data_IF_632199784332
#
_entry.id   IF_632199784332
#
_cell.length_a   1.000
_cell.length_b   1.000
_cell.length_c   1.000
_cell.angle_alpha   90.00
_cell.angle_beta   90.00
_cell.angle_gamma   90.00
#
_symmetry.space_group_name_H-M   'P 1'
#
loop_
_entity.id
_entity.type
_entity.pdbx_description
1 polymer ?
#
# COMPACT_ATOMS: atom_id res chain seq x y z
N UNK A 1 38.93 14.26 -33.16
CA UNK A 1 39.55 14.10 -31.83
C UNK A 1 39.23 12.55 -31.34
N UNK A 2 40.02 11.75 -30.94
CA UNK A 2 39.96 10.73 -30.18
C UNK A 2 39.58 11.07 -28.76
N UNK A 3 38.57 10.65 -27.94
CA UNK A 3 38.80 10.47 -26.67
C UNK A 3 39.51 10.21 -25.56
N UNK A 4 40.37 10.78 -24.85
CA UNK A 4 41.06 10.35 -23.88
C UNK A 4 40.99 9.31 -23.49
N UNK A 5 41.78 8.66 -23.13
CA UNK A 5 42.24 6.89 -22.54
C UNK A 5 41.28 7.04 -21.45
N UNK A 6 41.42 8.00 -20.57
CA UNK A 6 40.71 7.78 -19.26
C UNK A 6 39.14 8.12 -19.39
N UNK A 7 38.38 8.83 -20.25
CA UNK A 7 37.09 9.05 -20.34
C UNK A 7 36.36 7.20 -21.24
N UNK A 8 37.39 7.06 -22.33
CA UNK A 8 36.39 5.31 -22.65
C UNK A 8 36.84 4.30 -21.65
N UNK A 9 37.73 4.49 -20.83
CA UNK A 9 37.82 3.82 -19.45
C UNK A 9 36.50 3.66 -18.73
N UNK A 10 36.08 5.08 -18.34
CA UNK A 10 34.91 5.79 -17.65
C UNK A 10 33.69 4.92 -18.34
N UNK A 11 33.84 5.41 -19.53
CA UNK A 11 32.33 5.01 -20.45
C UNK A 11 32.28 3.69 -20.36
N UNK A 12 33.21 2.63 -20.76
CA UNK A 12 33.17 1.40 -20.09
C UNK A 12 32.83 0.61 -18.95
N UNK A 13 33.46 1.54 -17.66
CA UNK A 13 32.76 1.30 -16.46
C UNK A 13 31.37 1.70 -15.93
N UNK A 14 30.94 2.75 -16.38
CA UNK A 14 29.26 2.82 -16.78
C UNK A 14 28.63 1.97 -17.27
N UNK A 15 29.12 1.91 -18.33
CA UNK A 15 28.36 1.33 -19.31
C UNK A 15 27.88 -0.35 -18.77
N UNK A 16 29.31 -1.07 -18.27
CA UNK A 16 29.04 -2.36 -17.27
C UNK A 16 28.35 -2.50 -16.30
N UNK A 17 28.15 -1.05 -15.67
CA UNK A 17 27.13 -0.97 -14.73
C UNK A 17 25.54 -0.48 -14.85
N UNK A 18 25.21 -0.34 -15.72
CA UNK A 18 23.90 -0.11 -16.13
C UNK A 18 23.42 -1.38 -16.73
N UNK A 19 24.61 -2.19 -17.55
CA UNK A 19 23.95 -3.45 -18.03
C UNK A 19 23.70 -4.42 -17.27
N UNK A 20 24.65 -4.82 -15.94
CA UNK A 20 24.60 -4.85 -14.83
C UNK A 20 22.99 -4.80 -14.02
N UNK A 21 22.50 -3.92 -13.79
CA UNK A 21 21.50 -3.77 -12.98
C UNK A 21 20.13 -3.84 -13.95
N UNK A 22 20.07 -3.86 -15.67
CA UNK A 22 19.07 -4.71 -16.13
C UNK A 22 19.02 -5.90 -16.80
N UNK A 23 20.19 -6.43 -16.46
CA UNK A 23 20.86 -7.77 -16.09
C UNK A 23 19.80 -8.20 -14.82
N UNK A 24 19.75 -7.69 -13.54
CA UNK A 24 19.45 -8.05 -12.51
C UNK A 24 17.90 -7.69 -12.42
N UNK A 25 17.25 -6.73 -13.28
CA UNK A 25 15.84 -6.61 -13.57
C UNK A 25 15.08 -7.55 -14.09
N UNK A 26 16.21 -8.28 -15.16
CA UNK A 26 15.63 -9.33 -16.65
C UNK A 26 15.66 -10.32 -15.35
N UNK A 27 16.47 -10.73 -14.80
CA UNK A 27 16.32 -12.01 -13.68
C UNK A 27 15.02 -12.03 -12.68
N UNK A 28 15.02 -10.80 -11.72
CA UNK A 28 14.00 -10.47 -11.31
C UNK A 28 12.29 -11.22 -12.05
N UNK A 29 11.89 -10.32 -13.12
CA UNK A 29 11.14 -10.93 -14.27
C UNK A 29 10.97 -11.75 -14.32
N UNK A 30 12.08 -12.57 -14.70
CA UNK A 30 11.88 -13.86 -15.26
C UNK A 30 11.44 -15.01 -13.98
N UNK A 31 11.91 -14.32 -12.72
CA UNK A 31 11.68 -15.53 -11.38
C UNK A 31 10.43 -15.11 -11.13
N UNK A 32 9.60 -14.46 -11.58
CA UNK A 32 8.34 -14.03 -11.58
C UNK A 32 7.23 -15.12 -12.63
N UNK A 33 7.61 -14.71 -13.84
CA UNK A 33 7.19 -15.98 -15.04
C UNK A 33 7.08 -17.51 -14.27
N UNK A 34 8.08 -18.10 -13.29
CA UNK A 34 8.36 -19.65 -13.12
C UNK A 34 7.29 -19.82 -12.31
N UNK A 35 6.61 -18.83 -11.40
CA UNK A 35 5.61 -19.39 -10.22
C UNK A 35 4.23 -18.78 -11.15
N UNK A 36 4.25 -18.45 -12.34
CA UNK A 36 2.70 -17.56 -12.71
C UNK A 36 1.54 -18.67 -12.51
N UNK A 37 1.15 -20.07 -12.67
CA UNK A 37 0.10 -20.56 -12.00
C UNK A 37 -0.35 -20.44 -10.73
N UNK A 38 0.86 -20.34 -9.78
CA UNK A 38 0.16 -20.18 -8.46
C UNK A 38 -0.02 -18.68 -8.50
N UNK A 39 0.58 -17.38 -8.72
CA UNK A 39 0.32 -16.17 -9.07
C UNK A 39 -1.65 -16.13 -9.41
N UNK A 40 -1.64 -17.09 -10.75
CA UNK A 40 -3.67 -16.73 -11.22
C UNK A 40 -4.39 -17.48 -9.81
N UNK A 41 -3.84 -18.38 -9.01
CA UNK A 41 -4.97 -18.60 -7.71
C UNK A 41 -4.74 -17.39 -6.45
N UNK A 42 -3.46 -16.98 -6.74
CA UNK A 42 -3.96 -15.73 -5.88
C UNK A 42 -3.86 -14.73 -6.16
N UNK A 43 -4.18 -14.41 -7.39
CA UNK A 43 -4.91 -12.94 -8.08
C UNK A 43 -6.57 -13.63 -7.74
N UNK A 44 -6.72 -14.99 -8.06
CA UNK A 44 -8.21 -15.34 -7.83
C UNK A 44 -8.76 -14.80 -6.59
N UNK A 45 -7.98 -15.47 -5.56
CA UNK A 45 -8.22 -15.10 -4.02
C UNK A 45 -8.34 -13.93 -3.51
N UNK A 46 -7.66 -12.90 -4.23
CA UNK A 46 -7.25 -11.54 -3.77
C UNK A 46 -8.68 -10.70 -4.24
N UNK A 47 -9.01 -11.22 -5.90
CA UNK A 47 -10.29 -10.62 -6.66
C UNK A 47 -11.55 -10.82 -5.26
N UNK A 48 -11.36 -11.87 -5.01
CA UNK A 48 -12.52 -12.85 -3.88
C UNK A 48 -12.70 -11.97 -2.67
N UNK A 49 -11.52 -11.67 -2.01
CA UNK A 49 -11.49 -10.67 -0.67
C UNK A 49 -11.85 -8.65 -1.21
N UNK A 50 -11.30 -8.73 -2.41
CA UNK A 50 -11.83 -7.25 -3.26
C UNK A 50 -13.38 -7.38 -3.36
N UNK A 51 -14.49 -8.13 -3.41
CA UNK A 51 -15.48 -8.27 -3.91
C UNK A 51 -16.02 -8.37 -2.74
N UNK A 52 -15.29 -9.12 -1.49
CA UNK A 52 -16.31 -8.65 0.39
C UNK A 52 -15.96 -7.67 0.67
N UNK A 53 -14.75 -7.14 0.78
CA UNK A 53 -14.91 -5.59 1.17
C UNK A 53 -15.44 -4.58 0.14
N UNK A 54 -15.71 -4.95 -0.73
CA UNK A 54 -16.59 -3.81 -1.78
C UNK A 54 -18.26 -4.37 -0.99
N UNK A 55 -18.45 -5.39 -0.80
CA UNK A 55 -19.99 -6.02 -0.24
C UNK A 55 -20.15 -4.96 0.80
N UNK A 56 -19.02 -5.34 1.72
CA UNK A 56 -19.25 -4.80 3.29
C UNK A 56 -19.25 -3.53 3.42
N UNK A 57 -18.68 -2.70 2.22
CA UNK A 57 -18.59 -1.01 2.22
C UNK A 57 -19.84 -0.26 1.92
N UNK A 58 -20.66 -1.09 0.72
CA UNK A 58 -22.10 -1.04 0.23
C UNK A 58 -22.86 -1.34 1.62
N UNK A 59 -22.90 -2.49 2.27
CA UNK A 59 -23.81 -2.81 2.92
C UNK A 59 -23.33 -1.63 4.17
N UNK A 60 -22.30 -1.16 4.88
CA UNK A 60 -22.08 0.10 5.82
C UNK A 60 -22.85 0.82 5.11
N UNK A 61 -22.84 1.55 4.24
CA UNK A 61 -23.17 2.62 3.66
C UNK A 61 -24.18 3.25 3.41
N UNK A 62 -25.33 1.78 3.02
CA UNK A 62 -26.17 1.57 2.39
C UNK A 62 -27.27 1.45 3.61
N UNK A 63 -26.71 1.13 5.04
CA UNK A 63 -27.36 1.44 6.30
C UNK A 63 -27.17 2.98 7.14
N UNK A 64 -26.14 3.55 6.38
CA UNK A 64 -26.72 5.06 7.00
C UNK A 64 -27.87 5.75 7.07
N UNK A 65 -28.21 5.90 8.50
CA UNK A 65 -29.73 6.61 7.61
C UNK A 65 -29.43 8.23 6.71
N UNK A 66 -29.68 8.70 5.57
CA UNK A 66 -29.48 9.68 4.96
C UNK A 66 -30.58 10.69 5.53
N UNK A 67 -29.33 10.98 6.43
CA UNK A 67 -30.33 12.60 7.08
C UNK A 67 -30.28 13.75 5.93
N UNK A 68 -31.46 13.63 5.79
CA UNK A 68 -31.90 15.08 4.91
C UNK A 68 -31.47 16.14 5.90
N UNK A 69 -31.03 17.29 5.16
CA UNK A 69 -31.49 18.27 6.11
C UNK A 69 -32.56 19.15 6.60
N UNK A 70 -32.48 18.66 7.94
CA UNK A 70 -33.84 19.48 8.31
C UNK A 70 -33.71 20.81 8.29
N UNK A 71 -34.38 21.53 7.62
CA UNK A 71 -35.22 22.49 7.77
C UNK A 71 -35.88 22.52 9.00
N UNK A 72 -34.99 23.36 10.02
CA UNK A 72 -35.65 24.02 11.20
C UNK A 72 -37.01 24.71 10.66
N UNK A 73 -38.15 24.41 10.47
CA UNK A 73 -39.02 25.13 10.51
C UNK A 73 -39.39 25.46 11.87
N UNK A 74 -39.01 26.19 12.38
CA UNK A 74 -39.33 27.50 13.63
C UNK A 74 -41.15 27.37 13.81
N UNK A 75 -41.52 26.43 14.15
CA UNK A 75 -43.44 26.37 14.99
C UNK A 75 -43.28 26.71 15.92
N UNK A 76 -43.83 27.49 16.26
CA UNK A 76 -44.51 27.93 17.79
C UNK A 76 -44.92 26.75 18.31
N UNK A 77 -45.36 26.14 19.46
CA UNK A 77 -46.07 26.02 20.70
C UNK A 77 -47.24 25.05 20.33
N UNK A 78 -47.39 24.05 21.67
CA UNK A 78 -48.09 23.68 22.17
C UNK A 78 -48.06 22.51 22.83
N UNK A 79 -48.39 22.57 24.13
CA UNK A 79 -48.96 21.78 25.25
C UNK A 79 -50.02 20.69 24.63
N UNK A 80 -49.51 19.36 25.30
CA UNK A 80 -50.87 18.10 24.92
C UNK A 80 -50.32 17.01 25.84
N UNK A 81 -50.63 16.92 26.99
CA UNK A 81 -50.62 15.38 27.96
C UNK A 81 -51.17 14.38 27.50
N UNK A 82 -50.91 13.27 27.55
CA UNK A 82 -51.17 11.91 28.23
C UNK A 82 -51.68 11.30 26.89
N UNK A 83 -50.89 9.62 26.65
CA UNK A 83 -52.07 8.64 27.20
C UNK A 83 -51.12 7.45 26.45
N UNK A 84 -50.92 6.65 27.85
CA UNK A 84 -50.47 5.24 27.96
C UNK A 84 -51.48 4.40 26.90
N UNK A 85 -50.92 3.89 26.20
CA UNK A 85 -51.00 2.68 25.35
C UNK A 85 -50.55 1.06 25.47
N UNK A 86 -51.11 -0.08 25.38
CA UNK A 86 -50.66 -1.71 25.43
C UNK A 86 -49.14 -1.60 24.97
N UNK A 87 -48.62 -3.07 25.68
CA UNK A 87 -47.38 -3.70 25.56
C UNK A 87 -47.91 -4.47 23.87
N UNK A 88 -46.89 -3.86 23.00
CA UNK A 88 -47.17 -4.60 21.97
C UNK A 88 -46.16 -6.10 21.90
N UNK A 89 -45.99 -7.58 21.17
CA UNK A 89 -44.92 -8.41 21.01
C UNK A 89 -43.78 -8.00 21.46
N UNK A 90 -42.63 -8.52 21.54
CA UNK A 90 -41.24 -8.34 21.15
C UNK A 90 -41.27 -9.41 20.19
N UNK A 91 -40.55 -8.92 18.46
CA UNK A 91 -40.63 -9.60 17.45
C UNK A 91 -38.82 -9.66 17.50
N UNK A 92 -38.78 -10.59 17.88
CA UNK A 92 -37.20 -11.15 17.56
C UNK A 92 -36.80 -10.88 16.64
N UNK A 93 -36.67 -10.08 15.30
CA UNK A 93 -35.73 -9.84 14.42
C UNK A 93 -34.15 -9.58 14.54
N UNK A 94 -33.26 -10.79 13.68
CA UNK A 94 -32.12 -10.54 13.71
C UNK A 94 -31.50 -8.98 14.11
N UNK A 95 -30.61 -9.00 15.06
CA UNK A 95 -30.27 -7.85 15.63
C UNK A 95 -28.19 -7.94 14.83
N UNK A 96 -28.46 -6.77 13.87
CA UNK A 96 -27.39 -5.82 13.51
C UNK A 96 -27.91 -4.55 14.49
N UNK A 97 -27.05 -4.53 15.52
CA UNK A 97 -27.70 -3.27 16.62
C UNK A 97 -27.78 -2.03 16.29
N UNK A 98 -29.14 -1.35 16.04
CA UNK A 98 -29.06 0.16 16.27
C UNK A 98 -28.09 1.11 17.13
N UNK A 99 -27.84 2.14 17.25
CA UNK A 99 -26.75 2.91 17.57
C UNK A 99 -27.64 3.10 19.29
N UNK A 100 -27.11 2.62 19.85
CA UNK A 100 -27.37 3.00 21.42
C UNK A 100 -27.27 4.72 21.58
N UNK A 101 -28.11 4.98 22.19
CA UNK A 101 -28.01 6.62 22.59
C UNK A 101 -26.59 6.48 23.41
N UNK A 102 -26.16 7.95 22.65
CA UNK A 102 -24.46 8.37 22.88
C UNK A 102 -23.95 8.17 23.79
N UNK A 103 -23.25 7.93 24.15
CA UNK A 103 -22.20 8.26 25.41
C UNK A 103 -22.14 9.99 25.09
N UNK A 104 -22.45 10.92 26.05
CA UNK A 104 -21.86 12.12 26.46
C UNK A 104 -20.60 12.55 26.31
N UNK A 105 -19.86 13.01 25.36
CA UNK A 105 -19.01 13.36 25.47
C UNK A 105 -18.28 12.95 24.49
N UNK A 106 -18.56 11.81 23.17
CA UNK A 106 -18.27 11.42 22.04
C UNK A 106 -18.38 11.85 21.14
N UNK A 107 -16.18 11.83 20.72
CA UNK A 107 -16.93 12.72 19.55
C UNK A 107 -17.85 12.53 18.03
N UNK A 108 -18.37 13.30 17.73
CA UNK A 108 -18.91 12.93 16.59
C UNK A 108 -18.37 11.84 15.50
N UNK A 109 -18.88 10.55 15.47
CA UNK A 109 -18.11 9.68 14.81
C UNK A 109 -19.01 10.35 13.12
N UNK A 110 -17.61 10.60 12.67
CA UNK A 110 -18.07 11.34 11.09
C UNK A 110 -19.22 10.20 10.24
N UNK A 111 -20.17 10.46 9.78
CA UNK A 111 -20.96 9.22 9.01
C UNK A 111 -20.22 9.41 7.38
N UNK A 112 -20.07 8.02 7.24
CA UNK A 112 -19.03 8.00 6.08
C UNK A 112 -19.49 9.20 4.72
N UNK A 113 -20.69 9.10 4.92
CA UNK A 113 -21.50 9.98 3.42
C UNK A 113 -20.78 11.55 4.29
N UNK A 114 -20.73 11.95 5.12
CA UNK A 114 -19.96 13.48 5.52
C UNK A 114 -18.71 13.38 5.11
N UNK A 115 -17.94 12.31 5.06
CA UNK A 115 -16.47 12.43 4.26
C UNK A 115 -17.05 12.28 2.72
N UNK A 116 -17.47 12.25 2.50
CA UNK A 116 -18.03 11.95 0.86
C UNK A 116 -17.56 10.84 -0.07
N UNK A 117 -17.56 9.81 1.13
CA UNK A 117 -17.27 8.53 0.73
C UNK A 117 -18.81 7.84 0.25
N UNK A 118 -19.12 7.59 -1.30
CA UNK A 118 -20.30 7.24 -1.59
C UNK A 118 -19.94 5.47 -2.34
N UNK A 119 -21.07 5.01 -1.79
CA UNK A 119 -20.47 3.58 -2.43
C UNK A 119 -19.88 2.45 -3.77
N UNK A 120 -20.18 3.99 -4.80
CA UNK A 120 -19.48 3.71 -6.20
C UNK A 120 -18.26 4.27 -5.88
N UNK A 121 -17.67 4.99 -5.58
CA UNK A 121 -16.29 5.61 -5.21
C UNK A 121 -15.61 4.75 -4.09
N UNK A 122 -16.09 3.90 -3.03
CA UNK A 122 -15.84 3.49 -2.29
C UNK A 122 -15.50 1.97 -3.12
N UNK A 123 -16.11 1.54 -3.85
CA UNK A 123 -15.84 0.41 -4.85
C UNK A 123 -14.48 0.62 -5.57
N UNK A 124 -14.34 1.87 -6.19
CA UNK A 124 -13.06 2.44 -7.04
C UNK A 124 -12.16 1.95 -5.98
N UNK A 125 -12.03 2.58 -4.99
CA UNK A 125 -10.77 2.66 -3.98
C UNK A 125 -10.39 1.52 -3.42
N UNK A 126 -11.43 1.02 -3.29
CA UNK A 126 -11.07 -0.74 -2.80
C UNK A 126 -10.44 -1.43 -4.00
N UNK A 127 -11.12 -1.40 -5.71
CA UNK A 127 -10.28 -1.91 -6.55
C UNK A 127 -9.05 -1.51 -6.98
N UNK A 128 -8.89 -0.08 -7.25
CA UNK A 128 -7.25 0.30 -7.07
C UNK A 128 -6.09 -0.07 -6.01
N UNK A 129 -6.74 -0.16 -4.70
CA UNK A 129 -6.16 -0.41 -3.89
C UNK A 129 -5.33 -2.24 -3.95
N UNK A 130 -6.72 -2.90 -3.95
CA UNK A 130 -6.10 -4.28 -4.50
C UNK A 130 -4.97 -4.65 -5.28
N UNK A 131 -5.33 -3.45 -6.51
CA UNK A 131 -4.41 -3.68 -7.86
C UNK A 131 -2.86 -3.32 -7.14
N UNK A 132 -2.72 -2.09 -5.99
CA UNK A 132 -1.60 -1.89 -5.55
C UNK A 132 -0.84 -2.53 -4.51
N UNK A 133 -1.95 -3.42 -4.17
CA UNK A 133 -1.07 -4.36 -3.01
C UNK A 133 -0.28 -5.67 -3.44
N UNK A 134 0.13 -6.20 -4.81
CA UNK A 134 0.97 -7.07 -5.12
C UNK A 134 2.06 -6.39 -5.65
N UNK A 135 1.98 -4.42 -5.99
CA UNK A 135 3.10 -3.87 -6.27
C UNK A 135 4.06 -3.90 -4.81
N UNK A 136 3.18 -3.51 -3.40
CA UNK A 136 3.81 -2.60 -2.19
C UNK A 136 3.70 -3.80 -1.26
N UNK A 137 2.53 -4.16 -1.08
CA UNK A 137 2.25 -4.89 0.16
C UNK A 137 2.82 -6.66 -0.17
N UNK A 138 2.31 -7.58 -1.15
CA UNK A 138 2.50 -8.64 -1.00
C UNK A 138 3.87 -9.02 -2.00
N UNK A 139 4.68 -8.87 -1.19
CA UNK A 139 6.19 -8.67 -1.80
C UNK A 139 7.14 -9.69 -0.89
N UNK A 140 7.55 -10.44 -1.22
CA UNK A 140 8.85 -11.54 -0.84
C UNK A 140 9.29 -11.14 0.38
N UNK A 141 9.46 -12.14 1.57
CA UNK A 141 9.96 -12.31 3.10
C UNK A 141 11.26 -11.73 2.93
N UNK A 142 11.00 -10.13 2.92
CA UNK A 142 12.69 -9.11 3.23
C UNK A 142 13.17 -9.44 2.21
N UNK A 143 12.62 -9.05 0.72
CA UNK A 143 12.76 -9.51 -0.78
C UNK A 143 14.12 -10.81 -1.10
N UNK A 144 13.98 -11.38 -0.09
CA UNK A 144 14.41 -13.13 0.04
C UNK A 144 16.49 -12.58 0.69
N UNK A 145 17.02 -11.89 1.37
CA UNK A 145 17.81 -11.60 2.12
C UNK A 145 17.98 -12.22 3.20
N UNK A 146 16.86 -12.81 3.90
CA UNK A 146 16.98 -13.47 4.90
C UNK A 146 17.64 -14.98 4.32
N UNK A 147 16.89 -14.92 3.31
CA UNK A 147 17.57 -16.91 3.06
C UNK A 147 18.53 -17.09 2.12
N UNK A 148 19.43 -15.77 1.53
CA UNK A 148 20.54 -15.30 1.35
C UNK A 148 21.48 -15.20 2.45
N UNK A 149 21.40 -14.94 3.47
CA UNK A 149 21.86 -14.76 4.92
C UNK A 149 22.20 -16.60 5.42
N UNK A 150 21.35 -17.31 5.67
CA UNK A 150 21.12 -18.78 6.37
C UNK A 150 21.45 -19.42 5.40
N UNK A 151 21.70 -19.41 3.87
CA UNK A 151 22.27 -20.16 2.88
C UNK A 151 23.94 -19.63 2.83
N UNK A 152 24.13 -18.64 3.46
CA UNK A 152 25.66 -18.15 2.78
C UNK A 152 25.46 -17.73 1.80
N UNK A 153 24.56 -17.67 0.62
CA UNK A 153 24.79 -16.87 -0.57
C UNK A 153 25.17 -15.21 -0.62
N UNK A 154 24.28 -14.66 0.47
CA UNK A 154 24.86 -13.59 0.83
C UNK A 154 26.28 -12.94 0.28
N UNK A 155 27.16 -13.78 0.95
CA UNK A 155 28.50 -13.61 0.85
C UNK A 155 28.98 -14.10 -0.71
N UNK A 156 28.54 -14.27 -1.43
CA UNK A 156 28.68 -14.71 -3.04
C UNK A 156 28.44 -13.31 -3.73
N UNK A 157 27.26 -12.14 -3.37
CA UNK A 157 26.49 -11.51 -3.21
C UNK A 157 27.33 -10.24 -3.14
N UNK A 158 28.09 -9.95 -2.24
CA UNK A 158 28.95 -9.24 -1.08
C UNK A 158 30.40 -8.81 -1.99
N UNK A 159 30.83 -10.35 -2.22
CA UNK A 159 31.99 -9.81 -3.03
C UNK A 159 31.89 -9.43 -4.20
N UNK A 160 30.88 -9.30 -4.56
CA UNK A 160 30.69 -8.75 -6.49
C UNK A 160 30.86 -7.14 -6.44
N UNK A 161 31.82 -6.71 -7.41
CA UNK A 161 32.17 -5.32 -7.47
C UNK A 161 30.89 -4.44 -7.59
N UNK A 162 29.91 -4.79 -7.67
CA UNK A 162 28.72 -3.94 -7.30
C UNK A 162 27.77 -4.00 -5.75
N UNK A 163 27.50 -2.73 -5.96
CA UNK A 163 26.99 -2.31 -4.97
C UNK A 163 25.27 -3.00 -4.52
N UNK A 164 25.42 -4.30 -3.04
CA UNK A 164 24.63 -4.92 -2.81
C UNK A 164 22.99 -4.47 -2.89
N UNK A 165 22.81 -3.22 -2.75
CA UNK A 165 21.34 -2.90 -1.87
C UNK A 165 21.03 -1.99 -3.54
N UNK A 166 21.44 -1.54 -4.57
CA UNK A 166 21.12 -1.06 -5.86
C UNK A 166 21.15 -2.22 -6.64
N UNK A 167 21.74 -3.15 -6.56
CA UNK A 167 21.62 -4.46 -7.51
C UNK A 167 20.30 -5.38 -7.25
N UNK A 168 19.99 -5.44 -6.05
CA UNK A 168 19.04 -5.96 -4.80
C UNK A 168 17.65 -5.05 -5.67
N UNK A 169 18.07 -3.70 -5.67
CA UNK A 169 16.68 -2.74 -5.97
C UNK A 169 16.39 -2.82 -7.66
N UNK A 170 17.22 -3.27 -7.98
CA UNK A 170 17.49 -3.58 -9.39
C UNK A 170 16.56 -4.93 -10.07
N UNK A 171 16.90 -5.74 -8.57
CA UNK A 171 16.43 -7.21 -9.28
C UNK A 171 14.66 -6.91 -8.61
N UNK A 172 14.63 -6.44 -7.80
CA UNK A 172 12.92 -6.38 -7.80
C UNK A 172 12.13 -5.38 -7.81
N UNK A 173 12.92 -4.23 -8.69
CA UNK A 173 12.39 -3.58 -9.79
C UNK A 173 11.79 -4.39 -11.18
N UNK A 174 12.43 -5.08 -11.36
CA UNK A 174 12.21 -6.17 -12.38
C UNK A 174 10.51 -7.03 -11.85
N UNK A 175 11.41 -7.35 -10.89
CA UNK A 175 9.83 -8.21 -9.98
C UNK A 175 8.53 -7.75 -10.06
N UNK A 176 8.52 -6.22 -9.86
CA UNK A 176 7.70 -5.46 -9.64
C UNK A 176 6.99 -5.25 -11.13
N UNK A 177 7.70 -5.10 -11.96
CA UNK A 177 7.36 -4.76 -13.37
C UNK A 177 6.54 -6.51 -13.35
N UNK A 178 6.81 -7.48 -13.61
CA UNK A 178 6.00 -8.83 -13.78
C UNK A 178 5.04 -8.72 -12.80
N UNK A 179 5.19 -8.29 -11.67
CA UNK A 179 3.77 -7.79 -10.69
C UNK A 179 2.57 -7.24 -11.36
N UNK A 180 2.81 -6.29 -11.90
CA UNK A 180 2.75 -4.81 -12.70
C UNK A 180 1.84 -5.87 -13.80
N UNK A 181 2.17 -6.63 -14.69
CA UNK A 181 1.84 -6.95 -15.87
C UNK A 181 0.91 -8.20 -15.69
N UNK A 182 1.39 -8.90 -14.62
CA UNK A 182 0.90 -10.35 -14.45
C UNK A 182 -0.01 -10.59 -13.47
N UNK A 183 -0.18 -9.58 -12.44
CA UNK A 183 -1.07 -9.74 -10.97
C UNK A 183 -2.40 -8.36 -11.38
N UNK A 184 -1.44 -7.13 -11.07
CA UNK A 184 -2.05 -6.03 -10.75
C UNK A 184 -3.11 -5.51 -11.96
N UNK A 185 -2.32 -5.60 -13.40
CA UNK A 185 -3.33 -5.83 -14.74
C UNK A 185 -4.57 -6.89 -15.36
N UNK A 186 -4.25 -7.69 -14.35
CA UNK A 186 -5.36 -8.98 -14.95
C UNK A 186 -6.71 -8.65 -13.61
N UNK A 187 -6.39 -8.06 -12.39
CA UNK A 187 -6.92 -7.60 -11.25
C UNK A 187 -7.81 -6.42 -11.52
N UNK A 188 -7.02 -5.06 -12.07
CA UNK A 188 -7.44 -4.30 -13.05
C UNK A 188 -8.68 -4.81 -13.94
N UNK A 189 -8.32 -5.30 -14.61
CA UNK A 189 -9.53 -6.37 -15.63
C UNK A 189 -10.85 -6.38 -14.91
N UNK A 190 -10.78 -7.60 -13.96
CA UNK A 190 -11.61 -8.16 -13.35
C UNK A 190 -12.45 -7.22 -12.50
N UNK A 191 -11.94 -5.87 -11.65
CA UNK A 191 -12.37 -5.30 -11.16
C UNK A 191 -13.14 -3.94 -12.25
N UNK A 192 -12.73 -4.04 -13.18
CA UNK A 192 -13.51 -2.75 -14.75
C UNK A 192 -14.57 -3.61 -15.11
N UNK A 193 -14.73 -4.79 -15.15
CA UNK A 193 -15.94 -5.60 -15.60
C UNK A 193 -16.65 -5.45 -15.04
N UNK A 194 -16.21 -5.92 -13.39
CA UNK A 194 -17.33 -5.85 -12.82
C UNK A 194 -18.54 -4.58 -11.72
N UNK A 195 -17.46 -3.27 -11.51
CA UNK A 195 -17.88 -2.11 -10.65
C UNK A 195 -17.35 -0.93 -11.46
N UNK A 196 -16.94 -1.46 -12.95
CA UNK A 196 -16.05 -0.63 -13.16
C UNK A 196 -14.80 -0.11 -13.05
N UNK A 197 -14.00 0.57 -13.49
CA UNK A 197 -12.28 1.04 -13.36
C UNK A 197 -12.46 2.76 -13.77
N UNK A 198 -11.97 2.85 -12.69
CA UNK A 198 -11.86 4.94 -12.35
C UNK A 198 -10.20 5.44 -13.30
N UNK A 199 -11.52 6.31 -14.23
CA UNK A 199 -9.99 6.81 -15.08
C UNK A 199 -9.57 8.31 -14.32
N UNK A 200 -8.79 8.47 -14.59
CA UNK A 200 -8.11 9.91 -14.12
C UNK A 200 -8.78 10.87 -14.51
N UNK A 201 -9.44 11.74 -13.65
CA UNK A 201 -10.07 13.39 -14.71
C UNK A 201 -9.07 13.77 -15.52
N UNK A 202 -7.58 13.81 -15.14
CA UNK A 202 -7.19 14.33 -16.19
C UNK A 202 -5.72 13.87 -16.48
N UNK A 203 -5.23 14.45 -17.51
CA UNK A 203 -3.60 14.24 -17.23
C UNK A 203 -2.53 14.40 -16.32
N UNK A 204 -3.29 15.63 -15.96
CA UNK A 204 -2.04 15.68 -14.07
C UNK A 204 -2.82 15.08 -13.74
N UNK A 205 -3.50 14.26 -12.96
CA UNK A 205 -4.25 13.08 -12.19
C UNK A 205 -3.12 11.64 -12.19
N UNK A 206 -3.24 11.98 -13.88
CA UNK A 206 -2.87 10.30 -14.56
C UNK A 206 -1.36 10.59 -13.77
N UNK A 207 -0.50 11.47 -14.34
CA UNK A 207 0.85 12.00 -14.00
C UNK A 207 0.96 11.71 -12.63
N UNK A 208 0.33 12.42 -11.26
CA UNK A 208 0.98 12.18 -10.07
C UNK A 208 0.27 10.79 -9.30
N UNK A 209 -0.71 10.24 -10.03
CA UNK A 209 -1.23 8.90 -10.01
C UNK A 209 -0.25 7.85 -10.06
N UNK A 210 0.35 8.44 -11.32
CA UNK A 210 1.66 7.39 -11.42
C UNK A 210 3.02 7.47 -10.74
N UNK A 211 3.34 8.72 -10.55
CA UNK A 211 4.07 9.41 -9.58
C UNK A 211 4.20 8.43 -8.12
N UNK A 212 3.04 9.04 -7.38
CA UNK A 212 3.00 8.39 -6.65
C UNK A 212 2.71 7.27 -6.51
N UNK A 213 2.13 6.34 -7.43
CA UNK A 213 2.83 4.30 -7.61
C UNK A 213 3.94 4.00 -7.31
N UNK A 214 4.52 5.28 -8.13
CA UNK A 214 6.97 4.74 -8.54
C UNK A 214 7.03 5.21 -6.83
N UNK A 215 6.53 6.26 -6.33
CA UNK A 215 7.43 6.45 -4.90
C UNK A 215 6.73 5.46 -3.88
N UNK A 216 5.21 4.90 -4.06
CA UNK A 216 5.01 4.00 -3.16
C UNK A 216 5.94 2.10 -3.13
N UNK A 217 5.63 1.89 -4.70
CA UNK A 217 6.90 0.66 -4.54
C UNK A 217 8.46 0.63 -4.35
N UNK A 218 8.72 2.24 -4.39
CA UNK A 218 9.89 2.13 -3.62
C UNK A 218 10.41 2.00 -2.29
N UNK A 219 9.12 2.82 -1.83
CA UNK A 219 9.11 2.94 0.12
C UNK A 219 8.93 1.74 0.10
N UNK A 220 7.67 0.75 -0.43
CA UNK A 220 7.47 -0.76 0.24
C UNK A 220 8.72 -1.61 -0.35
N UNK A 221 9.34 -1.22 -1.52
CA UNK A 221 10.97 -2.09 -1.34
C UNK A 221 11.58 -1.89 -0.40
N UNK A 222 12.04 -0.45 -0.16
CA UNK A 222 13.09 -0.09 0.99
C UNK A 222 12.58 -0.56 2.39
N UNK A 223 11.30 -0.73 2.92
CA UNK A 223 10.72 -1.04 4.36
C UNK A 223 11.06 -2.27 4.23
N UNK A 224 10.57 -3.46 3.22
CA UNK A 224 10.95 -4.77 2.64
C UNK A 224 12.47 -5.04 3.15
N UNK A 225 13.38 -4.42 2.20
CA UNK A 225 14.47 -4.40 2.58
C UNK A 225 14.96 -4.06 3.77
N UNK A 226 14.66 -3.44 4.27
CA UNK A 226 15.13 -2.95 5.71
C UNK A 226 15.31 -4.51 6.83
N UNK A 227 13.51 -4.76 7.04
CA UNK A 227 13.55 -5.96 7.46
C UNK A 227 14.41 -7.60 7.08
N UNK A 228 14.98 -7.39 5.65
CA UNK A 228 15.61 -8.10 5.30
C UNK A 228 16.92 -8.44 5.75
N UNK A 229 17.52 -6.73 6.01
CA UNK A 229 18.57 -6.40 6.32
C UNK A 229 18.74 -6.99 7.88
N UNK A 230 17.64 -6.62 8.59
CA UNK A 230 17.57 -6.94 10.01
C UNK A 230 18.20 -9.12 10.24
N UNK A 231 18.37 -9.17 9.37
CA UNK A 231 18.68 -11.07 9.15
C UNK A 231 19.86 -11.21 9.78
N UNK A 232 20.80 -9.70 9.14
CA UNK A 232 22.26 -9.82 9.59
C UNK A 232 22.49 -9.52 11.01
N UNK A 233 21.82 -9.52 12.42
CA UNK A 233 21.87 -9.34 13.42
C UNK A 233 20.92 -10.40 14.24
N UNK A 234 19.47 -10.85 13.53
CA UNK A 234 18.72 -11.76 13.92
C UNK A 234 18.66 -12.98 13.53
N UNK A 235 18.59 -14.17 14.28
CA UNK A 235 18.33 -15.35 13.37
C UNK A 235 17.00 -15.66 12.51
N UNK A 236 16.01 -14.67 13.11
CA UNK A 236 14.75 -14.95 12.24
C UNK A 236 14.12 -13.41 12.60
N UNK A 237 13.77 -13.31 11.18
CA UNK A 237 13.36 -11.82 10.91
C UNK A 237 11.65 -11.82 10.60
N UNK A 238 11.06 -13.22 10.52
CA UNK A 238 9.49 -13.29 9.59
C UNK A 238 8.95 -12.38 10.69
N UNK A 239 8.67 -12.45 12.23
CA UNK A 239 8.35 -11.82 13.12
C UNK A 239 8.06 -10.48 12.16
N UNK A 240 9.16 -9.36 12.07
CA UNK A 240 9.37 -8.25 11.47
C UNK A 240 8.42 -7.91 10.13
N UNK A 241 8.46 -9.43 9.51
CA UNK A 241 7.83 -8.98 8.19
C UNK A 241 6.56 -9.14 8.46
N UNK A 242 5.81 -10.06 9.03
CA UNK A 242 4.55 -9.72 9.50
C UNK A 242 3.94 -8.78 10.28
N UNK A 243 4.79 -8.29 10.79
CA UNK A 243 4.23 -6.76 11.90
C UNK A 243 4.18 -5.84 10.20
N UNK A 244 5.26 -5.44 9.93
CA UNK A 244 5.69 -4.39 8.28
C UNK A 244 4.08 -5.18 7.56
N UNK A 245 3.93 -6.11 7.39
CA UNK A 245 2.72 -6.18 6.40
C UNK A 245 1.44 -6.05 7.26
N UNK A 246 1.62 -6.00 8.53
CA UNK A 246 -0.14 -5.34 9.88
C UNK A 246 0.13 -4.10 9.22
N UNK A 247 1.09 -3.53 9.46
CA UNK A 247 1.19 -2.10 9.93
C UNK A 247 0.63 -1.13 8.59
N UNK A 248 1.40 -2.26 6.84
CA UNK A 248 1.31 -1.68 6.24
C UNK A 248 -0.93 -1.61 5.84
N UNK A 249 -1.39 -2.74 5.97
CA UNK A 249 -2.49 -2.89 5.85
C UNK A 249 -3.44 -2.16 6.21
N UNK A 250 -2.95 -2.36 8.40
CA UNK A 250 -4.30 -1.58 8.62
C UNK A 250 -3.68 0.25 8.48
N UNK A 251 -2.44 1.00 8.45
CA UNK A 251 -2.08 2.08 8.58
C UNK A 251 -1.96 2.76 6.61
N UNK A 252 -1.77 1.96 6.13
CA UNK A 252 -1.82 2.08 4.52
C UNK A 252 -2.94 2.70 3.87
N UNK A 253 -4.35 2.39 4.71
CA UNK A 253 -5.54 2.63 3.83
C UNK A 253 -5.70 1.91 2.97
N UNK A 254 -5.51 0.20 2.93
CA UNK A 254 -5.96 -0.54 1.80
C UNK A 254 -7.53 -1.44 2.36
N UNK A 255 -7.67 -1.72 3.35
CA UNK A 255 -8.73 -1.92 3.75
C UNK A 255 -9.78 -0.85 3.75
N UNK A 256 -8.81 0.17 5.01
CA UNK A 256 -10.26 0.86 5.27
C UNK A 256 -9.52 2.45 4.61
N UNK A 257 -9.75 3.00 4.07
CA UNK A 257 -9.40 4.40 3.44
C UNK A 257 -8.95 5.32 4.72
N UNK A 258 -8.04 5.93 4.64
CA UNK A 258 -7.56 6.97 5.80
C UNK A 258 -8.69 7.85 6.13
N UNK A 259 -9.28 8.24 5.33
CA UNK A 259 -10.45 9.34 5.83
C UNK A 259 -11.83 8.93 6.54
N UNK A 260 -11.75 7.21 6.72
CA UNK A 260 -12.83 7.10 7.67
C UNK A 260 -12.26 6.88 9.22
N UNK A 261 -11.12 7.53 9.18
CA UNK A 261 -10.61 7.17 10.68
C UNK A 261 -10.78 8.62 11.45
N UNK A 262 -10.64 8.90 12.62
CA UNK A 262 -11.31 10.31 13.40
C UNK A 262 -9.94 10.72 12.79
N UNK A 263 -10.31 12.22 12.38
CA UNK A 263 -9.37 13.42 11.92
C UNK A 263 -7.86 13.18 12.65
N UNK A 264 -7.54 13.43 13.78
CA UNK A 264 -6.13 13.19 14.35
C UNK A 264 -5.47 11.93 14.04
N UNK A 265 -6.43 10.73 13.82
CA UNK A 265 -5.82 9.81 13.95
C UNK A 265 -5.53 9.49 12.28
N UNK A 266 -6.15 10.26 11.44
CA UNK A 266 -6.10 10.02 10.27
C UNK A 266 -4.81 10.73 9.89
N UNK A 267 -4.64 11.97 10.62
CA UNK A 267 -3.43 12.89 10.40
C UNK A 267 -2.18 12.63 10.85
N UNK A 268 -2.06 11.92 11.59
CA UNK A 268 -1.25 10.82 12.27
C UNK A 268 -0.44 10.20 10.72
N UNK A 269 -1.72 9.22 10.82
CA UNK A 269 -1.51 7.87 9.56
C UNK A 269 -0.75 8.25 8.35
N UNK A 270 -1.47 10.37 7.46
CA UNK A 270 -1.13 10.51 6.60
C UNK A 270 0.43 10.70 6.29
N UNK A 271 1.02 11.08 7.73
CA UNK A 271 2.80 11.20 7.96
C UNK A 271 3.68 10.20 8.13
N UNK A 272 2.77 9.15 7.97
CA UNK A 272 3.67 7.43 8.31
C UNK A 272 4.10 6.84 6.97
N UNK A 273 4.93 6.06 6.21
CA UNK A 273 5.61 5.93 5.32
C UNK A 273 4.59 4.83 4.72
N UNK A 274 3.30 4.23 5.57
CA UNK A 274 2.64 3.28 5.00
C UNK A 274 1.78 4.41 3.83
N UNK A 275 1.06 5.06 4.03
CA UNK A 275 0.14 6.03 3.62
C UNK A 275 0.50 6.23 1.86
N UNK A 276 1.86 5.86 1.88
CA UNK A 276 2.41 6.38 0.34
C UNK A 276 2.21 5.04 -0.31
N UNK A 277 1.87 4.10 0.41
CA UNK A 277 2.04 2.44 -0.25
C UNK A 277 0.44 2.12 -1.31
N UNK A 278 -0.54 2.91 -0.53
CA UNK A 278 -1.57 2.54 -0.76
C UNK A 278 -2.63 3.69 -1.01
N UNK A 279 -2.82 4.46 0.23
CA UNK A 279 -3.87 5.48 0.45
C UNK A 279 -3.27 6.91 -0.71
N UNK A 280 -1.98 7.25 -0.83
CA UNK A 280 -1.91 7.93 -1.51
C UNK A 280 -2.00 8.26 -3.30
N UNK A 281 -1.04 6.83 -3.60
CA UNK A 281 -1.82 6.47 -5.14
C UNK A 281 -2.96 6.40 -5.43
N UNK A 282 -4.12 5.68 -4.62
CA UNK A 282 -5.63 5.40 -5.12
C UNK A 282 -6.27 7.03 -5.04
N UNK A 283 -5.42 8.25 -4.11
CA UNK A 283 -6.15 9.24 -3.65
C UNK A 283 -5.68 10.40 -5.27
N UNK A 284 -4.27 9.99 -5.79
CA UNK A 284 -3.80 10.99 -6.85
C UNK A 284 -4.49 10.63 -7.98
N UNK A 285 -4.64 9.32 -8.15
CA UNK A 285 -5.20 8.51 -9.40
C UNK A 285 -6.75 9.48 -9.78
N UNK A 286 -7.70 8.84 -8.62
CA UNK A 286 -9.65 9.90 -8.28
C UNK A 286 -8.71 11.14 -8.51
N UNK A 287 -8.10 11.83 -8.71
CA UNK A 287 -8.01 13.09 -9.18
C UNK A 287 -8.19 14.09 -7.85
N UNK A 288 -8.19 13.33 -6.31
CA UNK A 288 -7.72 14.56 -4.98
C UNK A 288 -6.19 14.81 -5.16
N UNK A 289 -6.51 16.30 -4.52
CA UNK A 289 -5.38 17.20 -4.35
C UNK A 289 -4.53 16.53 -2.97
N UNK A 290 -3.43 15.73 -3.63
CA UNK A 290 -2.35 14.90 -2.43
C UNK A 290 -1.10 15.59 -2.85
N UNK A 291 -1.30 16.78 -3.31
CA UNK A 291 0.08 17.58 -3.61
C UNK A 291 1.10 17.37 -1.60
N UNK A 292 0.67 17.81 -0.89
CA UNK A 292 1.46 17.76 0.67
C UNK A 292 1.87 16.00 0.63
N UNK A 293 0.99 15.34 0.48
CA UNK A 293 1.19 13.30 0.68
C UNK A 293 2.00 12.91 -0.49
N UNK A 294 2.15 13.77 -1.60
CA UNK A 294 3.31 13.30 -2.52
C UNK A 294 4.71 14.15 -1.98
N UNK A 295 4.66 14.95 -1.30
CA UNK A 295 6.01 15.50 -0.55
C UNK A 295 6.93 14.74 0.38
N UNK A 296 5.49 14.37 1.12
CA UNK A 296 5.64 12.94 1.86
C UNK A 296 6.47 11.38 2.12
N UNK A 297 5.77 11.38 0.91
CA UNK A 297 6.09 10.21 -0.04
C UNK A 297 7.45 10.61 -0.62
N UNK A 298 8.01 11.42 -1.06
CA UNK A 298 8.92 11.66 -1.37
C UNK A 298 9.94 12.10 -0.42
N UNK A 299 9.77 12.36 0.78
CA UNK A 299 10.81 12.71 1.97
C UNK A 299 10.93 11.58 2.02
N UNK A 300 10.17 10.51 2.28
CA UNK A 300 10.18 8.64 3.36
C UNK A 300 10.82 8.43 2.42
N UNK A 301 10.84 8.25 1.08
CA UNK A 301 11.14 7.56 -0.10
C UNK A 301 13.37 8.25 0.09
N UNK A 302 13.49 9.32 0.27
CA UNK A 302 14.89 9.78 0.33
C UNK A 302 14.86 9.32 1.35
N UNK A 303 14.65 9.48 2.58
CA UNK A 303 15.28 8.62 4.25
C UNK A 303 15.20 7.06 3.89
N UNK A 304 14.60 6.38 3.87
CA UNK A 304 14.39 5.21 3.93
C UNK A 304 15.64 5.05 2.67
N UNK A 305 15.65 5.33 1.60
CA UNK A 305 17.03 5.18 0.92
C UNK A 305 18.18 5.29 1.10
N UNK A 306 18.40 6.31 2.14
CA UNK A 306 19.66 6.61 2.66
C UNK A 306 19.46 5.40 4.15
N UNK A 307 18.47 5.14 4.39
CA UNK A 307 18.75 4.19 5.85
C UNK A 307 18.86 2.98 5.33
N UNK A 308 18.82 2.43 3.97
CA UNK A 308 19.08 1.31 3.16
C UNK A 308 20.59 1.32 3.12
N UNK A 309 21.13 2.62 2.72
CA UNK A 309 22.36 2.20 2.27
C UNK A 309 23.25 2.40 3.38
N UNK A 310 22.83 3.11 4.43
CA UNK A 310 23.81 3.34 5.92
C UNK A 310 23.92 1.48 6.48
N UNK A 311 22.66 0.98 6.65
CA UNK A 311 22.25 -0.37 7.09
C UNK A 311 23.16 -1.50 6.67
N UNK A 312 23.10 -1.54 5.10
CA UNK A 312 23.77 -1.96 3.96
C UNK A 312 25.46 -1.93 4.39
N UNK A 313 25.86 -0.78 4.48
CA UNK A 313 27.09 -0.75 4.99
C UNK A 313 27.54 -1.23 6.35
N UNK A 314 26.67 -0.70 7.19
CA UNK A 314 26.79 -1.12 9.19
C UNK A 314 26.71 -3.08 8.92
N UNK A 315 25.95 -3.91 8.10
CA UNK A 315 25.66 -5.25 7.57
C UNK A 315 27.29 -5.87 6.97
N UNK A 316 27.89 -5.22 5.93
CA UNK A 316 29.62 -5.65 5.59
C UNK A 316 30.14 -5.66 6.61
N UNK A 317 30.44 -4.64 7.31
CA UNK A 317 30.82 -4.59 8.67
C UNK A 317 30.99 -5.54 9.50
N UNK A 318 30.21 -6.33 9.85
CA UNK A 318 29.95 -7.27 10.91
C UNK A 318 30.30 -8.75 10.06
N UNK A 319 30.10 -9.10 9.04
CA UNK A 319 30.15 -9.69 7.74
C UNK A 319 32.52 -9.64 7.63
N UNK A 320 32.41 -8.81 7.94
CA UNK A 320 34.08 -9.00 8.08
C UNK A 320 34.82 -9.17 9.38
N UNK A 321 33.85 -8.74 10.31
CA UNK A 321 34.26 -9.50 11.46
C UNK A 321 34.05 -10.82 12.16
N UNK A 322 33.37 -11.45 11.37
CA UNK A 322 33.13 -12.94 11.83
C UNK A 322 33.60 -13.69 10.67
N UNK A 323 33.97 -13.36 9.49
CA UNK A 323 35.04 -14.51 8.23
C UNK A 323 36.34 -14.20 8.62
N UNK A 324 36.91 -13.10 9.40
CA UNK A 324 38.70 -13.08 9.64
C UNK A 324 39.07 -13.72 10.59
#
# INVERSE_FOLDING_TARGET
VPAAPAERTRRRSCVSGVRLHLLAARNGYRRGLQYRAAHMVNNLASAVFGFVYIAVWRAALAGAPATSPRTVAHGSGATGLAARGPIAPVTVASGLTAPGPGIPGSPPTAHPAALGLTPGGMAHYIALAQCLMWLTTFLPYGLGVPAAVRTGQVVADLLRPAAFWPLQMAREAGAAAYSLLYRSLPMAAVFALAVGFPLPPSAGAAAAGTAAVALGVWNALCLNYLVGVSAFWTTEARAAHWLLQSLILSCGGGTIPLRAFPAALAAVLRWLPFASLLSTPVLAWTGSSVRPDLLVSAGWAAALGCLCTCLTAAARRRLEVQGG
#
